data_IF_046802809165
#
_entry.id   IF_046802809165
#
_cell.length_a   1.000
_cell.length_b   1.000
_cell.length_c   1.000
_cell.angle_alpha   90.00
_cell.angle_beta   90.00
_cell.angle_gamma   90.00
#
_symmetry.space_group_name_H-M   'P 1'
#
loop_
_entity.id
_entity.type
_entity.pdbx_description
1 polymer ?
#
# COMPACT_ATOMS: atom_id res chain seq x y z
N UNK A 1 17.77 -17.38 15.10
CA UNK A 1 18.03 -18.19 14.15
C UNK A 1 17.95 -19.10 13.76
N UNK A 2 18.01 -20.58 14.37
CA UNK A 2 18.17 -21.64 13.51
C UNK A 2 16.56 -22.05 13.30
N UNK A 3 15.56 -21.58 14.47
CA UNK A 3 13.51 -22.04 13.86
C UNK A 3 13.54 -20.76 12.63
N UNK A 4 13.88 -19.96 11.70
CA UNK A 4 13.45 -19.01 10.90
C UNK A 4 13.96 -20.03 9.79
N UNK A 5 14.89 -20.66 9.84
CA UNK A 5 15.25 -21.54 8.49
C UNK A 5 14.61 -22.72 7.95
N UNK A 6 13.70 -22.81 9.45
CA UNK A 6 13.30 -24.47 9.43
C UNK A 6 11.54 -24.33 9.00
N UNK A 7 11.17 -22.95 9.34
CA UNK A 7 9.93 -22.51 8.99
C UNK A 7 10.03 -22.34 7.52
N UNK A 8 10.81 -21.66 6.92
CA UNK A 8 11.33 -21.42 5.41
C UNK A 8 11.34 -22.64 4.50
N UNK A 9 12.11 -23.53 4.93
CA UNK A 9 11.98 -24.73 4.59
C UNK A 9 11.03 -25.86 4.03
N UNK A 10 10.04 -25.31 5.46
CA UNK A 10 8.57 -25.93 5.28
C UNK A 10 7.64 -25.53 4.39
N UNK A 11 7.66 -24.10 4.63
CA UNK A 11 7.22 -23.25 3.65
C UNK A 11 7.21 -23.84 1.83
N UNK A 12 8.39 -23.80 1.74
CA UNK A 12 9.06 -23.97 0.29
C UNK A 12 9.04 -25.52 0.27
N UNK A 13 9.12 -26.51 0.65
CA UNK A 13 8.54 -27.74 0.39
C UNK A 13 7.26 -28.50 0.11
N UNK A 14 6.01 -27.40 0.47
CA UNK A 14 4.84 -28.01 0.96
C UNK A 14 3.85 -27.03 -0.80
N UNK A 15 4.92 -26.25 -1.27
CA UNK A 15 4.69 -25.00 -2.43
C UNK A 15 5.14 -26.09 -3.56
N UNK A 16 6.29 -27.47 -3.32
CA UNK A 16 6.76 -27.72 -4.68
C UNK A 16 5.56 -29.12 -5.52
N UNK A 17 4.91 -29.43 -4.75
CA UNK A 17 3.62 -30.28 -5.54
C UNK A 17 3.62 -29.74 -7.14
N UNK A 18 4.28 -30.52 -8.14
CA UNK A 18 4.05 -30.10 -9.44
C UNK A 18 3.07 -30.34 -10.16
N UNK A 19 2.17 -29.25 -10.84
CA UNK A 19 1.28 -28.91 -11.90
C UNK A 19 1.96 -28.82 -12.87
N UNK A 20 1.55 -29.59 -14.31
CA UNK A 20 2.26 -28.78 -15.59
C UNK A 20 1.90 -28.01 -15.85
N UNK A 21 2.41 -27.63 -16.75
CA UNK A 21 2.92 -26.11 -17.14
C UNK A 21 1.75 -26.02 -18.58
N UNK A 22 1.13 -25.18 -18.53
CA UNK A 22 -0.02 -24.50 -19.70
C UNK A 22 -0.47 -22.68 -19.29
N UNK A 23 -0.06 -21.79 -19.27
CA UNK A 23 0.03 -20.91 -19.45
C UNK A 23 0.87 -19.91 -19.45
N UNK A 24 0.83 -18.68 -20.02
CA UNK A 24 1.45 -17.50 -19.63
C UNK A 24 0.78 -16.82 -18.52
N UNK A 25 1.55 -15.94 -17.58
CA UNK A 25 1.00 -15.21 -16.56
C UNK A 25 0.91 -13.87 -17.44
N UNK A 26 0.18 -13.16 -17.59
CA UNK A 26 -0.17 -11.97 -17.98
C UNK A 26 -0.87 -11.22 -17.39
N UNK A 27 -0.49 -9.93 -17.26
CA UNK A 27 -1.07 -8.83 -16.62
C UNK A 27 -2.26 -8.54 -17.34
N UNK A 28 -3.07 -9.31 -16.87
CA UNK A 28 -4.20 -8.79 -17.45
C UNK A 28 -5.30 -7.83 -17.23
N UNK A 29 -4.28 -6.65 -16.42
CA UNK A 29 -5.13 -5.44 -16.83
C UNK A 29 -5.18 -4.60 -17.84
N UNK A 30 -4.98 -4.87 -18.65
CA UNK A 30 -4.80 -4.14 -20.34
C UNK A 30 -6.69 -4.60 -21.03
N UNK A 31 -7.09 -3.52 -20.22
CA UNK A 31 -8.63 -3.46 -21.07
C UNK A 31 -8.39 -2.99 -22.28
N UNK A 32 -9.17 -3.46 -23.44
CA UNK A 32 -8.76 -3.08 -24.62
C UNK A 32 -9.21 -1.78 -24.85
N UNK A 33 -8.54 -0.98 -25.29
CA UNK A 33 -8.70 0.19 -25.13
C UNK A 33 -10.03 0.79 -25.92
N UNK A 34 -10.78 0.20 -26.45
CA UNK A 34 -11.92 -0.64 -27.40
C UNK A 34 -13.53 0.05 -26.67
N UNK A 35 -13.48 -0.08 -25.65
CA UNK A 35 -14.62 0.17 -24.69
C UNK A 35 -14.42 1.47 -24.68
N UNK A 36 -15.67 1.78 -24.68
CA UNK A 36 -16.40 3.36 -24.39
C UNK A 36 -16.64 3.21 -23.18
N UNK A 37 -16.95 2.35 -22.42
CA UNK A 37 -17.72 2.00 -21.20
C UNK A 37 -16.95 0.99 -20.49
N UNK A 38 -16.16 1.36 -19.47
CA UNK A 38 -15.97 -0.51 -18.80
C UNK A 38 -15.85 -0.16 -16.94
N UNK A 39 -16.05 -1.68 -16.92
CA UNK A 39 -16.77 -1.86 -15.63
C UNK A 39 -15.81 -3.20 -14.86
N UNK A 40 -15.19 -2.71 -13.91
CA UNK A 40 -13.65 -3.58 -13.11
C UNK A 40 -14.78 -4.05 -11.43
N UNK A 41 -14.45 -5.01 -10.78
CA UNK A 41 -14.46 -5.64 -9.88
C UNK A 41 -13.51 -6.22 -9.04
N UNK A 42 -13.30 -6.43 -7.57
CA UNK A 42 -12.42 -7.09 -7.24
C UNK A 42 -13.18 -7.87 -5.87
N UNK A 43 -13.40 -8.79 -5.52
CA UNK A 43 -13.73 -9.50 -4.60
C UNK A 43 -12.62 -10.45 -3.55
N UNK A 44 -12.66 -10.09 -2.90
CA UNK A 44 -11.18 -10.67 -1.43
C UNK A 44 -11.52 -11.15 -0.66
N UNK A 45 -12.06 -12.65 -0.93
CA UNK A 45 -12.12 -13.65 0.85
C UNK A 45 -11.37 -13.80 1.77
N UNK A 46 -11.20 -13.89 2.89
CA UNK A 46 -10.09 -14.68 3.64
C UNK A 46 -10.26 -15.32 4.50
N UNK A 47 -9.67 -16.88 4.92
CA UNK A 47 -9.57 -17.29 5.75
C UNK A 47 -8.01 -16.60 6.59
N UNK A 48 -8.36 -16.13 7.78
CA UNK A 48 -7.10 -15.99 8.71
C UNK A 48 -6.70 -16.00 9.98
N UNK A 49 -5.89 -16.81 10.25
CA UNK A 49 -4.97 -17.42 11.21
C UNK A 49 -4.13 -16.00 11.65
N UNK A 50 -4.54 -15.14 13.18
CA UNK A 50 -4.11 -14.00 13.84
C UNK A 50 -3.21 -14.83 14.92
N UNK A 51 -2.29 -14.37 15.40
CA UNK A 51 -1.63 -14.20 16.50
C UNK A 51 -1.89 -13.71 17.70
N UNK A 52 -1.47 -13.54 18.64
CA UNK A 52 -1.75 -13.61 20.03
C UNK A 52 -1.36 -11.62 20.57
N UNK A 53 -1.77 -10.81 19.14
CA UNK A 53 -1.22 -9.90 19.15
C UNK A 53 -2.76 -8.87 19.08
N UNK A 54 -2.91 -7.16 19.15
CA UNK A 54 -3.50 -6.62 18.63
C UNK A 54 -3.52 -5.88 17.23
N UNK A 55 -4.48 -5.83 16.60
CA UNK A 55 -4.60 -5.54 15.18
C UNK A 55 -4.92 -3.68 15.00
N UNK A 56 -4.31 -3.35 13.84
CA UNK A 56 -4.80 -1.95 13.76
C UNK A 56 -6.07 -1.81 13.25
N UNK A 57 -6.72 -2.60 12.67
CA UNK A 57 -8.08 -2.34 12.62
C UNK A 57 -9.11 -2.46 13.30
N UNK A 58 -8.98 -3.37 14.60
CA UNK A 58 -10.30 -3.43 15.30
C UNK A 58 -9.66 -2.30 16.13
N UNK A 59 -8.45 -1.86 17.11
CA UNK A 59 -8.09 -1.08 17.92
C UNK A 59 -7.25 0.28 17.95
N UNK A 60 -7.14 0.03 16.61
CA UNK A 60 -5.65 1.27 15.97
C UNK A 60 -4.16 1.29 16.86
N UNK A 61 -4.13 -0.07 17.30
CA UNK A 61 -2.81 -0.36 17.56
C UNK A 61 -2.32 -1.44 17.43
N UNK A 62 -1.02 -1.95 16.99
CA UNK A 62 -0.79 -3.36 16.15
C UNK A 62 -0.06 -2.84 15.27
N UNK A 63 0.79 -3.64 14.57
CA UNK A 63 1.52 -3.90 13.81
C UNK A 63 0.77 -4.54 12.11
N UNK A 64 -0.08 -5.49 12.56
CA UNK A 64 -0.60 -6.56 11.33
C UNK A 64 -2.51 -6.11 10.98
N UNK A 65 -2.77 -6.26 10.42
CA UNK A 65 -4.16 -5.62 9.50
C UNK A 65 -4.90 -6.91 10.79
N UNK A 66 -4.66 -8.25 10.91
CA UNK A 66 -5.49 -8.69 11.16
C UNK A 66 -4.61 -8.88 12.69
N UNK A 67 -5.26 -9.80 13.85
CA UNK A 67 -4.98 -9.40 15.45
C UNK A 67 -5.94 -10.38 16.21
N UNK A 68 -5.31 -11.00 17.06
CA UNK A 68 -5.78 -12.07 18.14
C UNK A 68 -7.09 -11.27 18.39
N UNK A 69 -8.09 -12.18 19.26
CA UNK A 69 -9.01 -11.43 20.14
C UNK A 69 -8.88 -11.02 21.19
N UNK A 70 -9.04 -9.97 21.55
CA UNK A 70 -9.24 -10.12 22.83
C UNK A 70 -10.21 -10.18 23.93
N UNK A 71 -9.36 -10.49 25.18
CA UNK A 71 -10.28 -11.68 26.21
C UNK A 71 -9.59 -10.73 27.61
N UNK A 72 -10.63 -11.11 28.24
CA UNK A 72 -10.89 -10.27 29.82
C UNK A 72 -10.65 -8.53 29.60
N UNK A 73 -10.63 -7.57 30.34
CA UNK A 73 -10.53 -6.63 30.88
C UNK A 73 -9.15 -5.81 31.70
N UNK A 74 -9.23 -4.47 31.38
CA UNK A 74 -8.00 -4.06 32.53
C UNK A 74 -7.11 -4.66 32.22
N UNK A 75 -6.67 -5.16 33.88
CA UNK A 75 -5.48 -5.47 33.64
C UNK A 75 -4.80 -7.24 33.32
N UNK A 76 -6.30 -7.32 33.28
CA UNK A 76 -6.35 -9.13 32.96
C UNK A 76 -6.64 -9.20 31.12
N UNK A 77 -6.34 -8.10 30.63
CA UNK A 77 -6.73 -8.38 29.22
C UNK A 77 -5.69 -8.86 28.51
N UNK A 78 -5.58 -9.42 27.59
CA UNK A 78 -4.80 -10.23 26.98
C UNK A 78 -5.55 -10.60 25.59
N UNK A 79 -4.63 -10.74 24.68
CA UNK A 79 -4.56 -11.32 22.76
C UNK A 79 -4.73 -12.80 22.97
N UNK A 80 -5.71 -13.80 22.56
CA UNK A 80 -5.86 -14.98 22.21
C UNK A 80 -5.74 -15.13 20.78
N UNK A 81 -4.81 -16.13 20.21
CA UNK A 81 -4.86 -16.64 18.60
C UNK A 81 -6.53 -17.09 18.15
N UNK A 82 -6.55 -16.29 17.04
CA UNK A 82 -8.26 -16.10 16.12
C UNK A 82 -7.73 -16.68 14.85
N UNK A 83 -8.84 -18.15 14.61
CA UNK A 83 -8.89 -18.49 13.10
C UNK A 83 -10.48 -17.39 12.60
N UNK A 84 -10.48 -16.68 11.59
CA UNK A 84 -11.70 -15.75 11.11
C UNK A 84 -11.87 -15.53 9.37
N UNK A 85 -13.11 -16.03 8.97
CA UNK A 85 -13.34 -15.67 7.58
C UNK A 85 -13.87 -14.46 7.62
N UNK A 86 -13.06 -13.68 6.30
CA UNK A 86 -13.61 -12.13 6.61
C UNK A 86 -13.58 -12.02 4.82
N UNK A 87 -14.98 -10.47 4.93
CA UNK A 87 -14.55 -10.07 3.49
C UNK A 87 -13.66 -9.28 3.28
N UNK A 88 -12.37 -9.07 2.99
CA UNK A 88 -11.48 -8.06 3.63
C UNK A 88 -11.67 -6.76 2.33
N UNK A 89 -11.69 -7.27 0.86
CA UNK A 89 -12.06 -6.03 -0.16
C UNK A 89 -13.14 -6.52 -1.30
N UNK A 90 -14.31 -5.52 -0.85
CA UNK A 90 -15.01 -5.86 -2.47
C UNK A 90 -14.64 -4.08 -2.98
N UNK A 91 -13.92 -4.10 -4.37
CA UNK A 91 -13.71 -2.60 -5.31
C UNK A 91 -14.58 -3.01 -6.47
N UNK A 92 -15.14 -1.85 -7.12
CA UNK A 92 -15.71 -1.98 -8.22
C UNK A 92 -15.26 -0.17 -8.81
N UNK A 93 -14.54 -0.24 -9.61
CA UNK A 93 -14.25 0.35 -11.09
C UNK A 93 -15.01 0.56 -11.82
N UNK A 94 -15.15 1.90 -12.06
CA UNK A 94 -16.27 2.48 -13.78
C UNK A 94 -15.28 3.50 -14.17
N UNK A 95 -15.22 3.60 -15.52
CA UNK A 95 -14.81 4.21 -16.26
C UNK A 95 -15.52 4.71 -17.62
N UNK A 96 -15.14 6.22 -18.48
CA UNK A 96 -15.64 5.87 -19.90
C UNK A 96 -14.48 6.75 -20.69
N UNK A 97 -14.40 6.52 -21.70
CA UNK A 97 -13.61 7.35 -22.61
C UNK A 97 -14.57 8.46 -23.28
N UNK A 98 -14.43 9.41 -22.63
CA UNK A 98 -15.22 10.88 -23.50
C UNK A 98 -14.62 11.09 -24.88
N UNK A 99 -15.96 12.17 -25.31
CA UNK A 99 -15.39 12.80 -26.95
C UNK A 99 -14.13 13.84 -26.63
N UNK A 100 -12.97 13.93 -27.68
CA UNK A 100 -11.76 14.18 -27.79
C UNK A 100 -10.59 13.07 -26.56
N UNK A 101 -11.05 12.08 -26.43
CA UNK A 101 -10.59 10.66 -25.77
C UNK A 101 -10.17 10.91 -24.51
N UNK A 102 -10.89 12.05 -23.98
CA UNK A 102 -10.71 11.88 -22.17
C UNK A 102 -11.17 10.76 -21.80
N UNK A 103 -10.28 10.40 -20.96
CA UNK A 103 -10.78 9.00 -19.98
C UNK A 103 -11.62 9.34 -18.55
N UNK A 104 -12.51 9.26 -18.19
CA UNK A 104 -13.16 9.23 -16.75
C UNK A 104 -12.56 8.05 -16.12
N UNK A 105 -13.04 8.11 -14.67
CA UNK A 105 -12.52 6.75 -14.02
C UNK A 105 -13.09 7.11 -12.80
N UNK A 106 -13.61 6.24 -11.72
CA UNK A 106 -13.97 6.42 -10.56
C UNK A 106 -13.79 4.71 -9.79
N UNK A 107 -13.33 4.78 -8.56
CA UNK A 107 -13.05 3.56 -7.82
C UNK A 107 -13.70 3.45 -6.60
N UNK A 108 -14.38 2.92 -6.20
CA UNK A 108 -15.55 2.70 -5.12
C UNK A 108 -14.80 1.05 -4.22
N UNK A 109 -14.24 1.22 -3.01
CA UNK A 109 -14.08 0.50 -2.05
C UNK A 109 -14.75 0.55 -0.82
N UNK A 110 -15.00 -0.94 -0.66
CA UNK A 110 -15.57 -1.65 0.48
C UNK A 110 -14.69 -2.81 1.63
N UNK A 111 -14.15 -2.03 2.83
CA UNK A 111 -13.57 -3.39 3.78
C UNK A 111 -14.24 -3.29 4.70
N UNK A 112 -15.00 -4.21 5.41
CA UNK A 112 -15.83 -3.85 6.55
C UNK A 112 -14.92 -4.88 7.80
N UNK A 113 -13.93 -5.11 7.28
CA UNK A 113 -12.89 -5.53 8.56
C UNK A 113 -12.07 -4.31 9.00
N UNK A 114 -12.58 -3.29 8.70
CA UNK A 114 -11.78 -2.01 9.20
C UNK A 114 -12.73 -1.28 9.67
N UNK A 115 -12.48 -0.88 11.17
CA UNK A 115 -12.99 -0.43 12.03
C UNK A 115 -14.85 -0.72 11.76
N UNK A 116 -15.74 -1.56 11.69
CA UNK A 116 -16.65 -2.53 11.68
C UNK A 116 -17.59 -1.71 11.19
N UNK A 117 -16.60 -0.87 9.63
CA UNK A 117 -17.08 -0.04 8.80
C UNK A 117 -17.83 -0.61 8.00
N UNK A 118 -19.51 -0.58 7.63
CA UNK A 118 -20.46 -0.79 6.73
C UNK A 118 -20.63 0.18 5.39
N UNK A 119 -19.69 1.07 5.37
CA UNK A 119 -20.00 1.92 4.11
C UNK A 119 -18.34 1.95 3.32
N UNK A 120 -19.19 2.17 2.17
CA UNK A 120 -18.19 2.32 0.92
C UNK A 120 -17.42 3.59 1.12
N UNK A 121 -15.84 3.76 0.60
CA UNK A 121 -15.13 5.27 0.00
C UNK A 121 -15.09 5.40 -1.12
N UNK A 122 -15.04 6.25 -1.17
CA UNK A 122 -14.07 6.59 -3.19
C UNK A 122 -12.83 6.74 -2.71
N UNK A 123 -12.43 5.54 -3.42
CA UNK A 123 -10.27 5.77 -3.78
C UNK A 123 -9.92 6.70 -4.75
N UNK A 124 -10.30 6.99 -5.67
CA UNK A 124 -10.02 7.48 -6.97
C UNK A 124 -11.24 7.99 -7.58
N UNK A 125 -11.17 9.22 -8.54
CA UNK A 125 -12.17 10.11 -9.17
C UNK A 125 -10.93 10.68 -10.01
N UNK A 126 -11.05 10.18 -11.18
CA UNK A 126 -10.28 11.14 -12.00
C UNK A 126 -10.26 11.27 -13.07
N UNK A 127 -10.01 12.89 -14.03
CA UNK A 127 -10.59 13.21 -15.49
C UNK A 127 -8.57 12.85 -15.99
N UNK A 128 -8.31 12.21 -17.41
CA UNK A 128 -7.17 12.10 -17.77
C UNK A 128 -7.30 12.28 -19.33
N UNK A 129 -6.27 12.94 -19.54
CA UNK A 129 -6.28 13.32 -21.37
C UNK A 129 -4.62 12.49 -21.46
N UNK A 130 -4.36 12.11 -22.13
CA UNK A 130 -3.08 11.63 -22.76
C UNK A 130 -2.66 12.36 -24.34
N UNK A 131 -1.99 12.94 -25.11
CA UNK A 131 -0.88 13.73 -26.15
C UNK A 131 -0.01 12.96 -26.29
N UNK A 132 0.40 12.69 -28.15
CA UNK A 132 1.48 11.59 -28.22
C UNK A 132 1.06 10.39 -28.29
N UNK A 133 1.79 9.63 -28.19
CA UNK A 133 2.03 8.11 -28.26
C UNK A 133 3.06 7.41 -27.12
N UNK A 134 2.79 5.89 -27.50
CA UNK A 134 3.52 5.62 -26.06
C UNK A 134 5.02 5.48 -25.95
N UNK A 135 5.82 5.82 -27.07
CA UNK A 135 7.49 6.26 -26.60
C UNK A 135 7.35 7.87 -26.67
N UNK A 136 6.60 8.67 -27.11
CA UNK A 136 6.86 10.38 -27.22
C UNK A 136 5.48 10.72 -25.95
N UNK A 137 5.02 11.49 -25.45
CA UNK A 137 3.80 11.92 -24.96
C UNK A 137 3.63 12.52 -23.75
N UNK A 138 2.76 12.86 -23.49
CA UNK A 138 2.80 13.71 -21.61
C UNK A 138 1.11 13.56 -21.88
N UNK A 139 0.64 13.66 -20.52
CA UNK A 139 -1.02 13.23 -19.86
C UNK A 139 -0.83 15.03 -18.87
N UNK A 140 -2.33 14.82 -18.72
CA UNK A 140 -2.87 15.95 -18.06
C UNK A 140 -4.31 15.04 -16.82
N UNK A 141 -3.85 14.92 -15.34
CA UNK A 141 -4.89 14.43 -15.10
C UNK A 141 -5.30 15.26 -13.95
N UNK A 142 -6.85 15.07 -13.45
CA UNK A 142 -7.10 15.78 -12.37
C UNK A 142 -8.35 15.43 -11.82
N UNK A 143 -8.35 15.41 -10.59
CA UNK A 143 -9.56 14.19 -9.55
C UNK A 143 -9.03 14.35 -8.33
N UNK A 144 -9.12 13.56 -7.43
CA UNK A 144 -9.10 12.48 -6.65
C UNK A 144 -8.18 11.34 -6.55
N UNK A 145 -6.87 11.32 -6.20
CA UNK A 145 -6.12 10.74 -6.62
C UNK A 145 -4.85 10.23 -5.71
N UNK A 146 -4.63 8.97 -5.35
CA UNK A 146 -3.17 8.59 -4.63
C UNK A 146 -1.92 8.88 -5.48
N UNK A 147 -0.83 9.29 -4.58
CA UNK A 147 0.12 9.49 -4.95
C UNK A 147 0.57 8.09 -5.56
N UNK A 148 1.88 8.26 -6.52
CA UNK A 148 2.17 7.35 -7.43
C UNK A 148 3.38 6.57 -7.09
N UNK A 149 3.64 6.72 -5.91
CA UNK A 149 5.17 6.21 -5.53
C UNK A 149 5.18 4.38 -5.16
N UNK A 150 4.19 4.08 -5.19
CA UNK A 150 4.30 2.66 -5.00
C UNK A 150 4.50 1.79 -5.84
N UNK A 151 5.63 0.53 -5.89
CA UNK A 151 6.14 -0.13 -6.55
C UNK A 151 4.95 -1.80 -6.61
N UNK A 152 4.23 -1.61 -5.24
CA UNK A 152 3.35 -3.21 -5.19
C UNK A 152 1.75 -2.95 -5.47
N UNK A 153 1.40 -1.54 -5.16
CA UNK A 153 0.02 -1.22 -5.46
C UNK A 153 -0.49 -1.06 -7.41
N UNK A 154 0.09 -2.31 -7.89
CA UNK A 154 0.01 -2.42 -9.71
C UNK A 154 -1.15 -3.37 -9.77
N UNK A 155 -1.64 -3.92 -9.04
CA UNK A 155 -2.54 -5.37 -9.22
C UNK A 155 -4.34 -4.50 -8.82
N UNK A 156 -4.81 -5.06 -9.16
CA UNK A 156 -6.80 -4.90 -9.69
C UNK A 156 -7.04 -3.77 -8.17
N UNK A 157 -8.11 -2.94 -8.42
CA UNK A 157 -8.23 -1.78 -7.38
C UNK A 157 -7.61 -1.59 -6.77
N UNK A 158 -5.75 -1.50 -7.22
CA UNK A 158 -4.93 -1.02 -6.30
C UNK A 158 -4.39 -2.20 -5.57
N UNK A 159 -4.37 -3.42 -5.48
CA UNK A 159 -4.23 -3.85 -4.52
C UNK A 159 -2.45 -4.96 -4.66
N UNK A 160 -2.04 -5.16 -3.71
CA UNK A 160 -0.50 -5.53 -3.84
C UNK A 160 -0.75 -6.64 -5.19
N UNK A 161 0.44 -6.73 -6.01
CA UNK A 161 0.37 -7.91 -6.93
C UNK A 161 1.57 -9.10 -6.41
N UNK A 162 2.27 -8.48 -5.63
CA UNK A 162 3.27 -9.69 -5.30
C UNK A 162 3.12 -10.34 -4.34
N UNK A 163 2.46 -10.09 -3.04
CA UNK A 163 1.56 -10.48 -1.84
C UNK A 163 0.28 -10.08 -1.41
N UNK A 164 -0.43 -10.49 -0.25
CA UNK A 164 -1.80 -9.98 0.10
C UNK A 164 -1.25 -9.10 0.73
N UNK A 165 -0.20 -8.75 1.33
CA UNK A 165 -0.30 -7.59 2.07
C UNK A 165 0.82 -6.47 1.54
N UNK A 166 0.64 -5.48 1.48
CA UNK A 166 1.74 -3.94 1.18
C UNK A 166 2.72 -4.00 2.49
N UNK A 167 4.17 -3.61 2.07
CA UNK A 167 5.05 -3.23 2.77
C UNK A 167 4.72 -2.26 3.86
N UNK A 168 5.31 -2.32 5.21
CA UNK A 168 4.90 -0.91 5.89
C UNK A 168 5.64 -0.04 5.42
N UNK A 169 6.09 0.89 4.39
CA UNK A 169 6.12 1.48 3.34
C UNK A 169 4.48 2.00 2.14
N UNK A 170 4.62 0.44 1.84
CA UNK A 170 3.39 0.97 1.17
C UNK A 170 2.11 1.09 1.78
N UNK A 171 1.99 0.52 2.66
CA UNK A 171 0.72 0.30 3.48
C UNK A 171 0.50 1.97 4.05
N UNK A 172 1.61 2.35 4.30
CA UNK A 172 1.16 3.88 4.77
C UNK A 172 0.95 4.87 3.77
N UNK A 173 1.53 4.84 2.66
CA UNK A 173 1.29 5.74 1.51
C UNK A 173 -0.10 5.29 0.80
N UNK A 174 -0.64 4.33 0.97
CA UNK A 174 -1.82 3.97 0.73
C UNK A 174 -3.35 4.38 1.68
N UNK A 175 -2.83 4.41 3.28
CA UNK A 175 -3.56 4.63 3.98
C UNK A 175 -3.80 5.99 4.16
N UNK A 176 -2.65 7.16 3.85
CA UNK A 176 -2.35 8.72 4.41
C UNK A 176 -1.99 9.34 3.22
N UNK A 177 -1.85 9.09 1.78
CA UNK A 177 -1.52 9.74 0.51
C UNK A 177 -2.20 9.90 -0.38
N UNK A 178 -3.79 10.24 -0.08
CA UNK A 178 -4.33 10.74 -0.86
C UNK A 178 -4.86 12.42 -1.39
N UNK A 179 -5.14 13.08 -2.11
CA UNK A 179 -5.03 14.33 -2.48
C UNK A 179 -5.96 14.92 -3.61
N UNK A 180 -6.96 16.02 -3.27
CA UNK A 180 -7.66 16.42 -4.63
C UNK A 180 -6.69 17.39 -5.42
N UNK A 181 -6.25 17.05 -6.65
CA UNK A 181 -5.38 18.03 -7.47
C UNK A 181 -5.86 18.22 -8.94
N UNK A 182 -4.31 18.43 -9.79
CA UNK A 182 -3.62 18.50 -11.00
C UNK A 182 -2.20 17.57 -10.92
N UNK A 183 -2.02 17.11 -12.20
CA UNK A 183 -0.93 16.05 -12.40
C UNK A 183 -0.36 16.09 -13.53
N UNK A 184 0.48 16.42 -13.89
CA UNK A 184 1.14 16.46 -15.06
C UNK A 184 2.10 15.62 -15.73
N UNK A 185 1.97 14.52 -16.18
CA UNK A 185 3.13 13.75 -16.90
C UNK A 185 3.68 13.70 -18.24
N UNK A 186 5.20 13.76 -18.38
CA UNK A 186 6.16 13.68 -19.50
C UNK A 186 6.56 12.52 -19.68
N UNK A 187 7.11 11.93 -20.95
CA UNK A 187 7.51 10.73 -21.33
C UNK A 187 8.28 11.19 -22.77
N UNK A 188 9.46 10.16 -22.74
CA UNK A 188 10.33 10.09 -24.12
C UNK A 188 11.13 8.86 -24.38
N UNK A 189 11.07 8.22 -25.11
CA UNK A 189 11.93 6.69 -25.00
C UNK A 189 13.02 7.53 -26.30
N UNK A 190 14.30 7.62 -25.67
CA UNK A 190 15.23 7.65 -26.39
C UNK A 190 15.76 6.75 -27.77
N UNK A 191 16.58 7.42 -28.45
CA UNK A 191 17.32 6.41 -29.64
C UNK A 191 17.60 4.84 -29.15
N UNK A 192 18.61 4.84 -27.95
CA UNK A 192 19.38 4.22 -27.03
C UNK A 192 18.06 3.00 -26.47
N UNK A 193 16.88 2.95 -26.26
CA UNK A 193 15.97 1.95 -25.75
C UNK A 193 15.74 2.63 -24.42
N UNK A 194 16.42 3.49 -23.89
CA UNK A 194 15.74 3.79 -22.06
C UNK A 194 14.53 4.95 -22.95
N UNK A 195 13.69 4.83 -21.67
CA UNK A 195 12.56 5.52 -21.44
C UNK A 195 12.57 6.18 -19.79
N UNK A 196 12.39 7.86 -20.05
CA UNK A 196 12.36 9.05 -19.27
C UNK A 196 11.21 8.99 -18.97
N UNK A 197 10.74 9.21 -17.64
CA UNK A 197 9.55 9.94 -17.62
C UNK A 197 9.47 11.00 -16.35
N UNK A 198 9.11 12.05 -16.44
CA UNK A 198 8.89 12.84 -15.48
C UNK A 198 7.43 12.93 -15.18
N UNK A 199 6.83 13.67 -13.53
CA UNK A 199 5.48 14.05 -13.46
C UNK A 199 5.99 14.83 -12.15
N UNK A 200 5.22 15.87 -12.38
CA UNK A 200 4.66 17.08 -11.39
C UNK A 200 2.96 16.79 -10.91
N UNK A 201 2.80 16.81 -10.04
CA UNK A 201 1.47 17.36 -9.00
C UNK A 201 1.12 18.05 -7.99
N UNK A 202 0.51 18.90 -7.69
CA UNK A 202 -0.17 19.40 -6.72
C UNK A 202 -1.33 19.43 -6.11
N UNK A 203 -1.92 19.30 -5.31
CA UNK A 203 -3.55 19.48 -4.50
C UNK A 203 -3.35 19.86 -3.51
N UNK A 204 -4.91 19.38 -2.54
CA UNK A 204 -5.09 19.85 -1.45
C UNK A 204 -5.99 18.52 -0.69
N UNK A 205 -5.76 18.47 0.50
CA UNK A 205 -6.48 17.08 1.72
C UNK A 205 -5.09 17.02 2.50
N UNK A 206 -3.70 16.28 2.38
CA UNK A 206 -2.72 15.38 3.30
C UNK A 206 -2.33 16.76 4.45
N UNK A 207 -3.41 17.52 4.64
CA UNK A 207 -2.68 18.61 5.92
C UNK A 207 -2.42 17.56 7.12
N UNK A 208 -3.25 15.97 7.23
CA UNK A 208 -2.96 15.06 8.54
C UNK A 208 -2.00 14.01 8.07
N UNK A 209 -1.56 14.38 6.83
CA UNK A 209 -0.18 12.94 6.40
C UNK A 209 0.71 12.82 7.59
N UNK A 210 0.75 11.45 8.11
CA UNK A 210 2.12 11.33 8.73
C UNK A 210 1.40 11.09 10.31
N UNK A 211 0.04 11.39 10.33
CA UNK A 211 -0.37 11.82 11.82
C UNK A 211 -0.86 10.09 12.22
N UNK A 212 -1.08 9.28 11.15
CA UNK A 212 -0.98 7.77 11.44
C UNK A 212 0.27 6.99 12.26
N UNK A 213 1.23 7.79 11.74
CA UNK A 213 2.47 6.58 12.02
C UNK A 213 2.80 7.32 13.24
N UNK A 214 2.53 8.83 13.76
CA UNK A 214 3.14 9.58 15.12
C UNK A 214 1.89 8.75 16.05
N UNK A 215 0.66 8.23 15.86
CA UNK A 215 -0.26 7.62 16.67
C UNK A 215 -0.14 6.30 16.73
N UNK A 216 -0.29 5.49 15.71
CA UNK A 216 -0.24 4.41 15.59
C UNK A 216 1.25 3.38 15.50
N UNK A 217 2.20 4.26 14.56
CA UNK A 217 3.43 3.85 14.08
C UNK A 217 3.04 2.99 12.97
N UNK A 218 4.22 2.30 12.09
CA UNK A 218 4.09 1.74 11.17
C UNK A 218 3.18 0.51 11.17
N UNK A 219 2.80 -0.13 10.14
CA UNK A 219 1.83 -1.16 9.85
C UNK A 219 1.93 -1.26 8.80
N UNK A 220 1.33 -3.19 8.52
CA UNK A 220 1.39 -4.17 7.62
C UNK A 220 0.52 -4.36 6.76
N UNK A 221 -0.50 -3.95 5.77
CA UNK A 221 -1.71 -4.45 5.42
C UNK A 221 -1.80 -4.10 3.98
N UNK A 222 -2.91 -4.20 3.31
CA UNK A 222 -3.78 -4.01 2.26
C UNK A 222 -4.73 -3.00 2.46
N UNK A 223 -4.75 -2.55 3.61
CA UNK A 223 -5.94 -1.53 3.60
C UNK A 223 -5.90 -0.43 3.02
N UNK A 224 -6.58 0.49 1.96
CA UNK A 224 -6.77 1.66 1.48
C UNK A 224 -7.50 2.77 1.57
N UNK A 225 -7.30 3.50 2.17
CA UNK A 225 -8.25 4.72 2.48
C UNK A 225 -8.85 5.43 1.30
N UNK A 226 -9.68 6.42 1.27
CA UNK A 226 -10.47 6.89 0.65
C UNK A 226 -11.52 7.90 1.36
N UNK A 227 -12.30 8.70 0.57
CA UNK A 227 -12.76 9.70 0.72
C UNK A 227 -14.21 8.80 1.88
N UNK A 228 -14.33 9.26 3.48
CA UNK A 228 -15.61 8.96 4.19
C UNK A 228 -14.92 7.40 4.34
N UNK A 229 -13.22 6.90 4.54
CA UNK A 229 -13.10 5.88 5.19
C UNK A 229 -12.85 5.98 6.56
N UNK A 230 -13.33 4.82 7.05
CA UNK A 230 -12.81 4.92 8.61
C UNK A 230 -11.57 4.30 8.94
N UNK A 231 -10.73 5.50 9.71
CA UNK A 231 -9.26 5.15 10.11
C UNK A 231 -9.39 4.66 11.61
N UNK A 232 -9.13 3.44 12.11
CA UNK A 232 -8.85 3.32 13.29
C UNK A 232 -7.57 3.93 13.91
N UNK A 233 -7.83 4.55 15.05
CA UNK A 233 -6.56 5.07 15.78
C UNK A 233 -6.45 4.63 17.15
N UNK A 234 -5.50 4.82 17.91
CA UNK A 234 -5.40 4.37 19.70
C UNK A 234 -7.01 4.70 20.16
N UNK A 235 -7.42 4.24 20.94
CA UNK A 235 -8.97 4.69 21.37
C UNK A 235 -9.91 5.18 20.46
N UNK A 236 -9.96 5.36 19.06
CA UNK A 236 -11.12 6.05 18.92
C UNK A 236 -11.15 5.40 17.72
N UNK A 237 -11.92 5.71 16.34
CA UNK A 237 -12.11 6.23 14.88
C UNK A 237 -12.32 7.16 14.38
N UNK A 238 -11.82 7.66 13.45
CA UNK A 238 -11.86 9.05 12.66
C UNK A 238 -12.38 8.67 11.31
N UNK A 239 -13.31 9.23 11.20
CA UNK A 239 -13.29 9.43 9.24
C UNK A 239 -12.68 10.74 8.68
N UNK A 240 -12.21 9.65 7.49
CA UNK A 240 -11.23 10.35 6.56
C UNK A 240 -12.00 11.19 5.73
N UNK A 241 -11.34 12.38 5.67
CA UNK A 241 -12.36 13.57 5.04
C UNK A 241 -11.49 13.78 3.87
N UNK A 242 -11.99 13.97 2.26
CA UNK A 242 -10.75 14.19 1.77
C UNK A 242 -10.23 15.64 1.75
N UNK A 243 -10.72 16.36 2.18
CA UNK A 243 -10.30 18.09 2.20
C UNK A 243 -10.13 18.36 3.54
N UNK A 244 -9.73 17.26 4.46
CA UNK A 244 -9.40 18.21 5.73
C UNK A 244 -7.66 19.02 5.75
N UNK A 245 -8.02 19.85 4.39
CA UNK A 245 -7.28 21.03 4.24
C UNK A 245 -7.55 22.33 5.65
N UNK A 246 -6.68 22.37 5.95
CA UNK A 246 -7.15 23.88 7.18
C UNK A 246 -5.90 25.20 7.08
N UNK A 247 -4.74 25.02 5.91
CA UNK A 247 -4.35 25.99 5.58
C UNK A 247 -3.91 26.78 4.54
N UNK A 248 -4.94 26.36 3.31
CA UNK A 248 -5.09 26.80 2.26
C UNK A 248 -3.96 26.48 1.31
N UNK A 249 -2.93 25.51 2.03
CA UNK A 249 -1.56 25.33 0.83
C UNK A 249 -1.35 24.27 0.44
N UNK A 250 -1.76 24.35 -1.20
CA UNK A 250 -1.32 22.75 -1.55
C UNK A 250 0.13 21.93 -1.78
N UNK A 251 0.02 21.07 -1.33
CA UNK A 251 0.87 19.77 -0.92
C UNK A 251 1.62 19.55 -2.69
N UNK A 252 2.23 19.64 -2.90
CA UNK A 252 2.98 19.45 -4.41
C UNK A 252 3.95 18.36 -4.36
N UNK A 253 4.47 17.45 -5.22
CA UNK A 253 4.90 16.19 -5.53
C UNK A 253 5.37 15.88 -6.89
N UNK A 254 6.58 14.79 -6.93
CA UNK A 254 7.13 14.63 -8.23
C UNK A 254 7.90 13.46 -8.53
N UNK A 255 8.26 12.74 -9.73
CA UNK A 255 8.34 11.64 -9.72
C UNK A 255 9.35 11.63 -10.76
N UNK A 256 10.38 10.69 -11.30
CA UNK A 256 11.20 10.83 -12.17
C UNK A 256 11.49 9.61 -12.37
N UNK A 257 11.11 9.02 -13.63
CA UNK A 257 11.07 7.39 -13.78
C UNK A 257 12.22 7.05 -15.15
N UNK A 258 12.97 6.07 -14.79
CA UNK A 258 13.93 6.11 -15.78
C UNK A 258 13.95 4.15 -16.38
N UNK A 259 13.73 3.62 -16.89
CA UNK A 259 13.30 2.54 -17.61
C UNK A 259 13.86 2.55 -18.74
N UNK A 260 14.20 0.53 -18.92
CA UNK A 260 14.62 0.35 -20.83
C UNK A 260 13.11 0.26 -21.08
N UNK A 261 13.38 -0.16 -22.67
CA UNK A 261 12.18 -0.41 -23.59
C UNK A 261 11.53 -1.42 -22.81
N UNK A 262 12.18 -2.37 -22.51
CA UNK A 262 11.69 -3.97 -22.18
C UNK A 262 11.37 -3.68 -20.80
N UNK A 263 11.52 -2.92 -19.90
CA UNK A 263 11.25 -2.85 -18.54
C UNK A 263 12.14 -4.02 -17.95
N UNK A 264 13.01 -4.40 -18.03
CA UNK A 264 14.20 -4.96 -17.75
C UNK A 264 14.36 -4.76 -16.45
N UNK A 265 14.64 -3.32 -16.30
CA UNK A 265 15.05 -2.96 -15.03
C UNK A 265 14.32 -1.31 -15.20
N UNK A 266 14.07 -0.70 -13.89
CA UNK A 266 13.56 0.63 -14.10
C UNK A 266 13.35 0.90 -12.55
N UNK A 267 14.17 2.48 -12.79
CA UNK A 267 14.50 3.18 -11.28
C UNK A 267 13.40 4.52 -11.25
N UNK A 268 12.66 4.34 -10.29
CA UNK A 268 11.69 5.97 -9.63
C UNK A 268 12.12 6.36 -8.63
N UNK A 269 12.26 8.04 -8.75
CA UNK A 269 12.69 8.49 -7.83
C UNK A 269 11.83 10.12 -7.32
N UNK A 270 10.79 9.63 -6.29
CA UNK A 270 9.51 10.89 -5.90
C UNK A 270 10.30 12.10 -4.66
N UNK A 271 9.61 12.73 -4.74
CA UNK A 271 9.43 13.74 -3.36
C UNK A 271 8.27 14.34 -3.11
N UNK A 272 7.94 14.58 -2.37
CA UNK A 272 6.32 15.10 -1.85
C UNK A 272 6.78 15.90 -0.24
N UNK A 273 6.43 16.86 -0.28
CA UNK A 273 5.71 17.76 0.68
C UNK A 273 4.65 18.52 0.87
N UNK A 274 3.97 18.41 2.02
CA UNK A 274 2.48 18.67 1.67
C UNK A 274 2.03 20.51 2.42
N UNK A 275 3.78 21.14 2.26
CA UNK A 275 4.10 22.81 2.93
C UNK A 275 2.97 23.09 3.99
N UNK A 276 2.63 22.09 4.80
CA UNK A 276 1.59 22.14 5.79
C UNK A 276 2.40 23.30 6.77
N UNK A 277 1.49 23.96 7.11
CA UNK A 277 1.39 25.95 8.20
C UNK A 277 1.28 25.18 9.30
N UNK A 278 2.76 24.70 9.80
CA UNK A 278 3.18 24.68 11.36
C UNK A 278 2.31 25.88 12.60
N UNK A 279 1.92 26.72 12.11
CA UNK A 279 0.87 27.95 12.71
C UNK A 279 -0.46 28.02 12.61
N UNK A 280 -0.63 26.90 12.06
CA UNK A 280 -2.18 26.23 11.98
C UNK A 280 -2.09 24.82 12.74
N UNK A 281 -3.35 24.99 13.90
CA UNK A 281 -3.49 24.19 15.22
C UNK A 281 -3.82 22.89 14.25
N UNK A 282 -3.03 21.76 14.34
CA UNK A 282 -2.88 19.99 14.28
C UNK A 282 -3.41 19.93 12.08
N UNK A 283 -2.18 21.03 11.42
CA UNK A 283 -1.42 20.54 10.61
C UNK A 283 -0.40 20.15 10.15
N UNK A 284 -0.10 18.73 9.88
CA UNK A 284 1.34 18.17 9.86
C UNK A 284 2.01 19.03 8.82
N UNK A 285 3.11 19.34 8.90
CA UNK A 285 4.15 19.59 7.97
C UNK A 285 5.04 17.94 7.84
N UNK A 286 4.71 17.40 6.38
CA UNK A 286 5.23 16.17 6.08
C UNK A 286 5.98 16.47 4.93
N UNK A 287 6.93 16.02 4.63
CA UNK A 287 8.02 15.85 3.85
C UNK A 287 8.73 14.68 3.75
N UNK A 288 8.75 13.93 2.27
CA UNK A 288 9.76 12.53 2.34
C UNK A 288 10.35 12.79 0.30
N UNK A 289 11.26 11.76 0.59
CA UNK A 289 12.04 11.55 -0.80
C UNK A 289 11.76 9.84 -0.68
N UNK A 290 11.11 9.56 -1.71
CA UNK A 290 11.14 8.05 -2.16
C UNK A 290 11.93 7.24 -3.33
N UNK A 291 12.52 6.84 -3.47
CA UNK A 291 13.53 6.04 -4.09
C UNK A 291 13.00 4.89 -4.63
N UNK A 292 13.10 3.85 -5.54
CA UNK A 292 12.24 2.50 -5.75
C UNK A 292 13.32 1.86 -7.35
N UNK A 293 13.14 0.74 -7.12
CA UNK A 293 14.08 0.11 -8.39
C UNK A 293 12.92 -1.56 -8.72
N UNK A 294 13.02 -1.93 -9.57
CA UNK A 294 12.78 -2.98 -10.09
C UNK A 294 13.53 -4.00 -11.40
N UNK A 295 13.80 -4.80 -11.54
CA UNK A 295 14.50 -5.69 -11.84
C UNK A 295 13.79 -6.44 -12.35
N UNK A 296 14.21 -7.30 -13.23
CA UNK A 296 13.43 -8.83 -14.17
C UNK A 296 14.93 -9.44 -14.52
N UNK A 297 15.62 -9.74 -14.10
CA UNK A 297 17.11 -9.56 -14.97
C UNK A 297 16.89 -11.74 -15.55
N UNK A 298 15.56 -11.58 -14.87
CA UNK A 298 15.23 -12.97 -15.76
C UNK A 298 13.55 -13.29 -16.16
N UNK A 299 13.25 -13.53 -16.83
CA UNK A 299 11.59 -13.46 -17.54
C UNK A 299 10.83 -14.56 -16.60
N UNK A 300 11.38 -14.76 -15.39
CA UNK A 300 10.19 -15.26 -14.07
C UNK A 300 10.76 -14.91 -13.01
N UNK A 301 11.71 -13.67 -12.74
CA UNK A 301 12.12 -13.40 -11.45
C UNK A 301 12.01 -11.83 -11.79
N UNK A 302 11.11 -11.23 -10.66
CA UNK A 302 10.81 -10.10 -10.37
C UNK A 302 11.67 -9.63 -8.63
N UNK A 303 12.76 -8.92 -9.02
CA UNK A 303 13.23 -7.95 -7.64
C UNK A 303 12.96 -6.37 -7.68
N UNK A 304 12.09 -6.23 -7.10
CA UNK A 304 12.05 -4.72 -6.25
C UNK A 304 12.54 -4.38 -4.83
N UNK A 305 12.71 -2.95 -4.98
CA UNK A 305 13.31 -2.62 -3.76
C UNK A 305 12.53 -1.13 -3.41
N UNK A 306 12.56 -0.40 -2.54
CA UNK A 306 12.04 0.89 -2.06
C UNK A 306 12.62 1.63 -0.99
N UNK A 307 12.72 2.71 -0.53
CA UNK A 307 13.64 3.28 0.07
C UNK A 307 11.94 4.60 0.55
N UNK A 308 12.44 5.03 1.62
CA UNK A 308 11.40 6.43 1.84
C UNK A 308 12.45 6.81 3.02
N UNK A 309 12.56 7.81 2.81
CA UNK A 309 13.25 9.26 4.10
C UNK A 309 12.55 10.50 4.13
N UNK A 310 11.93 10.55 5.51
CA UNK A 310 11.47 11.95 5.25
C UNK A 310 11.38 12.20 7.06
N UNK A 311 10.65 13.34 7.16
CA UNK A 311 10.22 13.91 8.65
C UNK A 311 8.56 14.46 8.22
N UNK A 312 7.74 14.45 9.86
CA UNK A 312 7.08 15.36 9.91
C UNK A 312 6.85 16.03 11.15
N UNK A 313 6.30 16.91 11.37
CA UNK A 313 6.05 18.04 12.45
C UNK A 313 5.00 18.74 12.40
N UNK A 314 3.98 18.48 13.76
CA UNK A 314 3.01 19.24 13.93
C UNK A 314 3.38 20.11 15.50
N UNK A 315 3.27 21.35 15.83
CA UNK A 315 3.37 22.38 16.43
C UNK A 315 2.35 22.22 17.46
N UNK A 316 1.27 21.65 17.74
CA UNK A 316 -0.27 21.43 18.83
C UNK A 316 -1.00 20.36 18.15
N UNK A 317 -0.95 19.15 19.29
CA UNK A 317 0.22 18.79 20.30
C UNK A 317 1.81 18.92 19.15
N UNK A 318 2.78 19.02 20.26
CA UNK A 318 3.94 19.27 19.42
C UNK A 318 4.17 17.59 19.33
N UNK A 319 4.98 17.56 18.28
CA UNK A 319 5.06 16.27 17.94
C UNK A 319 6.51 16.40 16.59
N UNK A 320 7.80 15.92 16.34
CA UNK A 320 8.68 16.04 16.11
C UNK A 320 9.09 14.77 15.32
N UNK A 321 9.56 14.39 14.20
CA UNK A 321 9.57 13.04 13.99
C UNK A 321 10.28 13.03 12.56
N UNK A 322 11.71 11.91 12.57
CA UNK A 322 12.16 11.41 11.40
C UNK A 322 11.19 10.00 10.84
N UNK A 323 11.21 9.72 10.31
CA UNK A 323 10.45 8.51 8.81
C UNK A 323 11.52 7.53 8.42
N UNK A 324 11.45 6.47 8.30
CA UNK A 324 12.22 6.11 7.22
C UNK A 324 11.31 4.08 7.56
N UNK A 325 11.33 3.98 6.08
CA UNK A 325 11.10 2.83 5.64
C UNK A 325 11.74 2.10 4.81
N UNK A 326 12.16 0.97 4.59
CA UNK A 326 12.43 0.28 3.51
C UNK A 326 12.06 -1.46 3.11
N UNK A 327 12.03 -1.58 1.77
CA UNK A 327 11.65 -3.27 2.02
C UNK A 327 12.71 -3.72 0.25
N UNK A 328 13.37 -4.84 0.44
CA UNK A 328 13.45 -5.99 -0.87
C UNK A 328 12.67 -6.87 -1.11
N UNK A 329 11.85 -7.08 -2.21
CA UNK A 329 11.32 -8.48 -2.28
C UNK A 329 11.82 -8.94 -3.42
N UNK A 330 11.82 -10.61 -3.78
CA UNK A 330 12.09 -11.30 -4.40
C UNK A 330 10.69 -12.07 -4.82
N UNK A 331 10.47 -12.17 -6.28
CA UNK A 331 9.32 -12.95 -6.77
C UNK A 331 10.02 -13.83 -7.80
N UNK A 332 9.69 -15.22 -7.90
CA UNK A 332 9.96 -16.37 -8.79
C UNK A 332 8.40 -16.38 -9.45
N UNK A 333 8.08 -16.57 -10.37
CA UNK A 333 6.89 -17.08 -10.90
C UNK A 333 7.06 -18.16 -12.34
N UNK A 334 6.29 -19.12 -12.03
CA UNK A 334 6.40 -20.32 -13.16
C UNK A 334 5.27 -20.43 -13.46
N UNK A 335 4.25 -20.29 -14.45
CA UNK A 335 3.14 -20.42 -15.02
C UNK A 335 2.45 -19.90 -14.58
N UNK A 336 1.28 -20.56 -13.73
CA UNK A 336 0.35 -19.77 -12.68
C UNK A 336 0.83 -19.44 -11.63
N UNK A 337 1.95 -19.96 -11.19
CA UNK A 337 2.26 -20.00 -9.49
C UNK A 337 2.89 -18.49 -9.31
N UNK A 338 3.05 -18.30 -8.25
CA UNK A 338 4.36 -17.21 -7.67
C UNK A 338 4.51 -17.42 -7.24
N UNK A 339 5.84 -17.66 -6.44
CA UNK A 339 6.26 -17.10 -4.97
C UNK A 339 6.96 -16.35 -4.37
N UNK A 340 6.66 -15.49 -3.49
CA UNK A 340 7.11 -14.51 -3.40
C UNK A 340 8.30 -14.02 -1.71
N UNK A 341 9.34 -13.96 -1.49
CA UNK A 341 9.81 -13.46 -0.15
C UNK A 341 10.24 -12.02 0.04
N UNK A 342 9.57 -10.94 0.78
CA UNK A 342 9.78 -9.58 0.93
C UNK A 342 10.19 -10.02 2.81
N UNK A 343 11.45 -8.45 2.81
CA UNK A 343 11.98 -8.55 3.80
C UNK A 343 11.49 -6.47 4.31
N UNK A 344 10.93 -6.16 5.03
CA UNK A 344 10.50 -5.10 5.64
C UNK A 344 11.31 -4.68 6.55
N UNK A 345 11.89 -3.34 6.98
CA UNK A 345 12.20 -2.72 7.73
C UNK A 345 11.63 -1.36 8.01
N UNK A 346 11.73 -0.73 8.94
CA UNK A 346 10.76 0.75 9.30
C UNK A 346 11.26 0.93 10.70
N UNK A 347 11.21 2.65 11.16
CA UNK A 347 11.29 3.28 12.20
C UNK A 347 10.96 4.94 11.77
N UNK A 348 10.23 5.19 13.02
CA UNK A 348 9.86 6.18 13.67
C UNK A 348 11.35 6.67 15.00
N UNK A 349 11.75 8.39 14.79
CA UNK A 349 12.46 8.37 15.54
C UNK A 349 12.05 9.72 16.10
N UNK A 350 11.45 9.85 17.15
CA UNK A 350 10.42 10.79 18.02
C UNK A 350 11.76 11.97 18.34
N UNK A 351 11.88 13.13 18.25
CA UNK A 351 12.59 13.87 18.53
C UNK A 351 12.29 15.30 19.17
N UNK A 352 10.93 15.10 19.79
CA UNK A 352 10.37 16.38 20.12
C UNK A 352 10.43 16.13 21.86
N UNK A 353 11.27 15.34 22.59
CA UNK A 353 11.36 14.88 24.37
C UNK A 353 10.07 14.84 24.85
N UNK A 354 8.66 14.42 24.43
CA UNK A 354 7.47 14.40 24.64
C UNK A 354 7.35 12.91 25.44
N UNK A 355 6.03 11.94 25.20
CA UNK A 355 5.87 10.99 25.42
C UNK A 355 7.05 10.35 23.74
N UNK A 356 7.65 9.04 24.15
CA UNK A 356 8.11 8.77 23.46
C UNK A 356 7.43 7.99 22.14
N UNK A 357 6.83 8.64 21.35
CA UNK A 357 6.38 8.00 20.00
C UNK A 357 7.29 7.16 18.89
N UNK A 358 8.64 7.03 19.72
CA UNK A 358 9.39 6.10 18.21
C UNK A 358 8.84 4.56 18.47
N UNK A 359 9.11 4.31 16.69
CA UNK A 359 8.97 2.60 16.46
C UNK A 359 9.70 2.44 16.07
N UNK A 360 9.82 0.63 15.90
CA UNK A 360 11.13 0.46 14.95
C UNK A 360 10.75 -0.86 14.77
N UNK A 361 11.15 -1.68 13.42
CA UNK A 361 10.45 -2.90 13.69
C UNK A 361 10.96 -3.85 11.89
N UNK A 362 11.05 -4.64 12.23
CA UNK A 362 10.78 -5.50 11.20
C UNK A 362 10.43 -6.67 10.34
N UNK A 363 10.22 -7.13 9.30
CA UNK A 363 9.32 -7.72 8.80
C UNK A 363 9.53 -9.35 7.86
N UNK A 364 9.05 -10.24 7.99
CA UNK A 364 9.55 -11.08 6.62
C UNK A 364 8.24 -11.65 6.42
N UNK A 365 7.97 -11.53 5.41
CA UNK A 365 6.89 -11.96 4.34
C UNK A 365 7.24 -12.96 3.56
N UNK A 366 6.30 -14.48 3.09
CA UNK A 366 6.21 -15.32 2.12
C UNK A 366 5.03 -15.42 1.75
N UNK A 367 4.65 -15.40 0.77
CA UNK A 367 3.46 -15.55 -0.36
C UNK A 367 3.92 -16.70 -1.36
N UNK A 368 2.60 -17.26 -1.18
CA UNK A 368 2.28 -18.27 -2.23
C UNK A 368 1.02 -17.97 -3.31
N UNK A 369 1.12 -17.94 -4.54
CA UNK A 369 -0.02 -17.11 -5.42
C UNK A 369 -0.63 -18.43 -6.81
N UNK A 370 -1.61 -18.14 -6.77
CA UNK A 370 -1.94 -19.35 -7.86
C UNK A 370 -3.28 -18.69 -8.47
N UNK A 371 -2.82 -18.40 -9.81
CA UNK A 371 -3.56 -18.24 -10.92
C UNK A 371 -4.51 -19.16 -11.51
N UNK A 372 -5.26 -19.39 -11.18
CA UNK A 372 -6.41 -20.93 -11.37
C UNK A 372 -7.02 -20.37 -12.31
N UNK A 373 -7.62 -19.43 -12.57
CA UNK A 373 -8.13 -19.12 -14.21
C UNK A 373 -7.80 -17.81 -14.31
N UNK A 374 -7.98 -17.23 -15.62
CA UNK A 374 -8.04 -15.72 -15.58
C UNK A 374 -8.53 -14.55 -14.48
N UNK A 375 -9.38 -15.01 -14.30
CA UNK A 375 -10.11 -13.99 -12.90
C UNK A 375 -10.56 -14.44 -11.42
N UNK A 376 -9.79 -15.84 -11.34
CA UNK A 376 -9.07 -16.57 -10.21
C UNK A 376 -8.29 -16.77 -9.59
N UNK A 377 -7.59 -15.98 -8.62
CA UNK A 377 -6.29 -15.73 -7.78
C UNK A 377 -6.80 -16.58 -6.08
N UNK A 378 -6.19 -17.81 -5.98
CA UNK A 378 -5.77 -18.05 -4.97
C UNK A 378 -4.16 -17.43 -3.76
N UNK A 379 -4.13 -17.24 -3.13
CA UNK A 379 -2.91 -16.74 -2.16
C UNK A 379 -3.21 -17.39 -0.69
N UNK A 380 -1.38 -17.75 -0.55
CA UNK A 380 -1.37 -18.28 0.74
C UNK A 380 -0.23 -17.19 1.15
N UNK A 381 -0.70 -16.30 2.57
CA UNK A 381 0.41 -15.81 2.83
C UNK A 381 1.13 -15.89 4.52
N UNK A 382 1.92 -15.79 4.30
CA UNK A 382 2.96 -15.87 6.01
C UNK A 382 3.69 -14.12 6.87
N UNK A 383 3.20 -13.86 7.52
CA UNK A 383 3.86 -12.96 7.92
C UNK A 383 4.30 -12.95 9.43
N UNK A 384 5.77 -12.77 9.70
CA UNK A 384 6.66 -12.90 11.12
C UNK A 384 7.45 -11.16 11.02
N UNK A 385 6.65 -10.59 12.33
CA UNK A 385 7.31 -9.19 12.31
C UNK A 385 7.71 -9.24 13.79
N UNK A 386 8.76 -8.23 13.95
CA UNK A 386 9.73 -8.10 15.39
C UNK A 386 9.51 -6.29 15.37
N UNK A 387 8.37 -5.27 16.80
CA UNK A 387 8.14 -4.49 16.21
C UNK A 387 8.49 -4.08 17.89
N UNK A 388 9.48 -2.58 17.86
CA UNK A 388 9.60 -2.31 19.51
C UNK A 388 9.09 -0.35 19.24
N UNK A 389 7.63 -0.25 19.99
CA UNK A 389 6.67 0.78 20.00
C UNK A 389 6.82 1.48 21.37
N UNK A 390 6.93 1.78 22.27
CA UNK A 390 6.81 1.99 23.67
C UNK A 390 5.68 3.08 23.69
N UNK A 391 5.07 3.67 22.85
CA UNK A 391 3.92 4.42 23.49
C UNK A 391 2.66 3.61 23.27
N UNK A 392 2.81 2.13 22.84
CA UNK A 392 1.69 1.41 22.51
C UNK A 392 1.03 0.94 23.32
N UNK A 393 2.00 0.58 25.03
CA UNK A 393 1.89 0.52 26.05
C UNK A 393 1.29 -1.10 25.74
N UNK A 394 1.34 -1.86 24.59
CA UNK A 394 1.64 -3.62 24.49
C UNK A 394 2.76 -3.96 24.77
N UNK A 395 3.32 -5.07 25.61
CA UNK A 395 4.17 -5.49 25.32
C UNK A 395 4.78 -6.05 23.70
N UNK A 396 6.24 -5.95 23.88
CA UNK A 396 6.57 -5.93 22.34
C UNK A 396 6.13 -7.08 22.05
N UNK A 397 5.26 -6.93 20.97
CA UNK A 397 4.71 -8.19 20.31
C UNK A 397 5.25 -8.19 19.45
N UNK A 398 5.71 -9.93 18.93
CA UNK A 398 6.10 -10.84 17.43
C UNK A 398 4.98 -10.86 16.87
N UNK A 399 4.39 -10.35 16.61
CA UNK A 399 2.98 -10.63 15.78
C UNK A 399 3.57 -10.97 14.34
N UNK A 400 2.53 -12.55 14.65
CA UNK A 400 2.46 -13.46 13.42
C UNK A 400 0.57 -13.61 12.84
N UNK A 401 0.98 -13.95 11.29
CA UNK A 401 -0.43 -14.04 10.82
C UNK A 401 0.15 -14.96 9.34
N UNK A 402 -1.52 -15.96 9.34
CA UNK A 402 -1.55 -16.35 8.30
C UNK A 402 -3.01 -16.10 7.68
N UNK A 403 -2.53 -15.76 5.89
CA UNK A 403 -3.96 -15.71 5.15
C UNK A 403 -4.35 -16.53 4.18
N UNK A 404 -5.25 -17.01 3.85
CA UNK A 404 -5.14 -17.82 2.81
C UNK A 404 -6.36 -16.83 1.72
N UNK A 405 -6.45 -16.11 0.63
CA UNK A 405 -7.12 -15.30 -0.28
C UNK A 405 -8.00 -16.02 -1.09
N UNK A 406 -8.78 -15.67 -1.66
CA UNK A 406 -9.54 -15.84 -2.67
C UNK A 406 -9.60 -14.62 -3.07
N UNK A 407 -9.61 -14.43 -4.37
CA UNK A 407 -9.66 -13.23 -5.34
C UNK A 407 -10.54 -13.65 -6.71
N UNK A 408 -11.72 -12.85 -6.88
CA UNK A 408 -12.54 -12.68 -8.06
C UNK A 408 -12.53 -11.82 -8.36
N UNK A 409 -11.87 -11.48 -9.87
CA UNK A 409 -11.83 -10.40 -10.51
C UNK A 409 -12.81 -9.97 -11.68
N UNK A 410 -13.69 -9.05 -11.92
CA UNK A 410 -14.23 -9.05 -12.92
C UNK A 410 -14.08 -8.13 -14.20
#
# INVERSE_FOLDING_TARGET
>A
MPRFAAQIAWTLLCCACAVPAWAQYESDYDVPQTDRVWLRALLDVRLVRAGPAPSWTDAGVGTLRYGGKQVGTGADAHFERVTRLVLSQLAIEIGATLPGGIRAQAQVNFEPDIADSAEPWLIEAILRKDWGNAGNGTSLQAGVMNLPFSLEHVGAAWSPDFTISASALNSWLWEDASLAGLEGEWWHETAWGLRLGALVGAGFGPDRMARLLALRGWALGDGISGINSDVPLPGRTERQRIFDERDDRPAVYSLLTLSDKNEVASLKAGYFDNRGDQATNGVWHTKFTVVGVTLRPFSHIDVLAQYLDGSAHVATPDNDSDLTAWYALASWHLDRQRVTVRYDSFRIRDLDGGPNTSDNGDAVTVSWQLQWRLRHRVAFEHISLNSHRPASGVPDPAPEGWQLSYRYRY
#
